data_IF_093489100853
#
_entry.id   IF_093489100853
#
_cell.length_a   1.000
_cell.length_b   1.000
_cell.length_c   1.000
_cell.angle_alpha   90.00
_cell.angle_beta   90.00
_cell.angle_gamma   90.00
#
_symmetry.space_group_name_H-M   'P 1'
#
loop_
_entity.id
_entity.type
_entity.pdbx_description
1 polymer ?
#
# COMPACT_ATOMS: atom_id res chain seq x y z
N UNK A 1 1.10 -14.38 2.59
CA UNK A 1 1.34 -12.69 3.25
C UNK A 1 1.67 -11.65 1.93
N UNK A 2 1.00 -10.91 1.79
CA UNK A 2 0.87 -9.84 0.55
C UNK A 2 2.35 -9.13 1.03
N UNK A 3 2.93 -9.11 -0.53
CA UNK A 3 4.03 -8.21 -0.35
C UNK A 3 3.76 -7.11 -0.99
N UNK A 4 5.03 -5.68 -1.04
CA UNK A 4 4.90 -4.73 -1.17
C UNK A 4 4.33 -4.33 -2.75
N UNK A 5 4.22 -5.30 -3.67
CA UNK A 5 3.89 -5.09 -4.98
C UNK A 5 2.48 -5.69 -5.03
N UNK A 6 2.22 -6.50 -4.64
CA UNK A 6 0.34 -7.05 -4.44
C UNK A 6 -0.11 -5.78 -3.77
N UNK A 7 0.32 -4.85 -2.48
CA UNK A 7 -0.36 -3.89 -2.43
C UNK A 7 -0.52 -2.87 -2.84
N UNK A 8 0.42 -2.42 -3.82
CA UNK A 8 0.96 -1.44 -4.50
C UNK A 8 -0.16 -1.43 -5.74
N UNK A 9 -0.24 -3.23 -6.70
CA UNK A 9 -0.93 -3.31 -7.42
C UNK A 9 -2.43 -3.36 -7.13
N UNK A 10 -2.70 -3.50 -5.82
CA UNK A 10 -3.99 -3.86 -5.51
C UNK A 10 -4.73 -1.69 -5.65
N UNK A 11 -3.34 -1.18 -4.52
CA UNK A 11 -4.17 0.35 -4.33
C UNK A 11 -3.92 0.33 -5.73
N UNK A 12 -3.30 0.66 -7.03
CA UNK A 12 -3.33 1.29 -8.05
C UNK A 12 -4.62 0.64 -9.00
N UNK A 13 -5.20 -0.69 -8.72
CA UNK A 13 -6.60 -0.93 -9.34
C UNK A 13 -7.79 -0.63 -8.48
N UNK A 14 -6.90 0.88 -7.66
CA UNK A 14 -8.53 0.71 -6.80
C UNK A 14 -9.20 0.15 -5.78
N UNK A 15 -8.52 -1.11 -6.17
CA UNK A 15 -9.03 -2.27 -4.51
C UNK A 15 -9.19 -1.91 -3.23
N UNK A 16 -7.66 -0.91 -2.79
CA UNK A 16 -7.37 -0.57 -1.74
C UNK A 16 -7.74 1.18 -1.51
N UNK A 17 -8.03 1.96 -0.52
CA UNK A 17 -8.06 3.11 -0.01
C UNK A 17 -6.62 3.45 0.33
N UNK A 18 -5.97 4.64 0.50
CA UNK A 18 -4.91 5.44 1.44
C UNK A 18 -5.33 4.64 2.65
N UNK A 19 -6.20 4.90 3.21
CA UNK A 19 -6.23 3.85 4.74
C UNK A 19 -5.79 2.50 5.10
N UNK A 20 -6.66 1.63 4.25
CA UNK A 20 -6.69 0.36 4.25
C UNK A 20 -5.43 0.11 3.85
N UNK A 21 -3.91 0.94 3.11
CA UNK A 21 -3.38 0.46 2.94
C UNK A 21 -2.22 0.60 3.56
N UNK A 22 -3.02 1.52 4.72
CA UNK A 22 -2.39 2.00 6.49
C UNK A 22 -1.89 0.81 7.03
N UNK A 23 -3.16 0.36 7.05
CA UNK A 23 -3.74 -1.25 8.08
C UNK A 23 -2.59 -2.45 7.73
N UNK A 24 -2.07 -2.12 6.30
CA UNK A 24 -0.83 -3.29 6.08
C UNK A 24 0.72 -2.57 6.99
N UNK A 25 0.56 -1.45 7.73
CA UNK A 25 1.48 -1.32 8.47
C UNK A 25 1.64 -1.70 9.81
N UNK A 26 2.55 -2.47 10.37
CA UNK A 26 3.56 -3.06 9.97
C UNK A 26 4.04 -4.60 9.57
N UNK A 27 1.94 -4.78 9.54
CA UNK A 27 1.87 -6.67 8.83
C UNK A 27 2.28 -6.86 7.45
N UNK A 28 2.34 -6.05 6.41
CA UNK A 28 2.96 -6.53 5.24
C UNK A 28 4.10 -5.42 4.45
N UNK A 29 3.64 -4.33 5.09
CA UNK A 29 4.57 -3.01 4.13
C UNK A 29 5.46 -2.47 5.42
N UNK A 30 6.02 -1.33 5.30
CA UNK A 30 6.80 -0.44 6.32
C UNK A 30 5.38 0.54 6.14
N UNK A 31 5.59 1.36 6.78
CA UNK A 31 5.19 3.38 6.83
C UNK A 31 5.77 4.30 5.38
N UNK A 32 7.25 3.44 5.06
CA UNK A 32 7.47 4.23 3.90
C UNK A 32 7.11 3.81 2.66
N UNK A 33 6.89 2.29 2.67
CA UNK A 33 6.22 1.73 1.72
C UNK A 33 5.14 1.83 1.71
N UNK A 34 3.91 2.45 2.68
CA UNK A 34 3.40 2.60 2.75
C UNK A 34 2.82 4.44 2.29
N UNK A 35 3.46 5.14 2.20
CA UNK A 35 3.96 6.13 1.74
C UNK A 35 4.31 6.38 0.69
N UNK A 36 5.22 5.75 0.23
CA UNK A 36 5.54 5.54 -1.42
C UNK A 36 4.17 4.95 -2.61
N UNK A 37 3.64 3.80 -1.75
CA UNK A 37 2.19 3.63 -2.73
C UNK A 37 1.22 5.00 -2.59
N UNK A 38 1.10 5.46 -2.03
CA UNK A 38 0.14 6.50 -1.75
C UNK A 38 0.37 7.90 -2.95
N UNK A 39 1.64 8.26 -2.56
CA UNK A 39 2.28 9.59 -3.00
C UNK A 39 3.02 8.75 -4.51
N UNK A 40 2.76 7.90 -4.92
CA UNK A 40 2.93 7.49 -6.45
C UNK A 40 1.71 7.51 -7.75
N UNK A 41 0.98 8.11 -6.70
CA UNK A 41 0.00 8.61 -7.70
C UNK A 41 -0.33 9.77 -8.43
N UNK A 42 0.02 10.65 -7.94
CA UNK A 42 0.87 12.27 -8.89
C UNK A 42 1.79 11.83 -10.25
#
# INVERSE_FOLDING_TARGET
MYSYDDVKMMFNWGCFTEEQVREFVPLCITNEEADEIINSQE
#
